data_IF_004550983340
#
_entry.id   IF_004550983340
#
_cell.length_a   1.000
_cell.length_b   1.000
_cell.length_c   1.000
_cell.angle_alpha   90.00
_cell.angle_beta   90.00
_cell.angle_gamma   90.00
#
_symmetry.space_group_name_H-M   'P 1'
#
loop_
_entity.id
_entity.type
_entity.pdbx_description
1 polymer ?
#
# COMPACT_ATOMS: atom_id res chain seq x y z
N UNK A 1 27.77 -16.40 -9.87
CA UNK A 1 27.12 -16.20 -8.75
C UNK A 1 28.03 -14.71 -8.06
N UNK A 2 28.47 -14.41 -8.44
CA UNK A 2 29.64 -12.39 -7.78
C UNK A 2 29.21 -11.47 -8.60
N UNK A 3 28.30 -11.82 -10.19
CA UNK A 3 28.01 -10.88 -10.78
C UNK A 3 26.22 -10.94 -10.46
N UNK A 4 25.43 -11.52 -10.18
CA UNK A 4 24.17 -11.77 -9.38
C UNK A 4 23.77 -10.80 -8.37
N UNK A 5 25.09 -11.22 -7.02
CA UNK A 5 25.08 -10.57 -5.81
C UNK A 5 25.67 -9.04 -6.49
N UNK A 6 26.74 -8.74 -6.97
CA UNK A 6 26.80 -6.92 -7.08
C UNK A 6 25.57 -6.56 -7.55
N UNK A 7 25.05 -7.17 -8.47
CA UNK A 7 23.67 -6.28 -9.06
C UNK A 7 22.26 -6.66 -8.46
N UNK A 8 22.36 -7.64 -7.57
CA UNK A 8 21.53 -6.89 -6.08
C UNK A 8 22.05 -6.00 -4.84
N UNK A 9 23.50 -5.69 -4.69
CA UNK A 9 23.61 -5.06 -4.38
C UNK A 9 23.55 -3.50 -4.52
N UNK A 10 23.45 -3.31 -6.25
CA UNK A 10 23.54 -2.41 -6.63
C UNK A 10 22.03 -2.01 -6.71
N UNK A 11 21.12 -2.80 -7.00
CA UNK A 11 19.60 -2.74 -7.06
C UNK A 11 19.15 -2.04 -5.72
N UNK A 12 19.52 -3.07 -4.35
CA UNK A 12 19.67 -2.30 -3.27
C UNK A 12 19.78 -0.67 -3.11
N UNK A 13 21.33 -0.54 -2.92
CA UNK A 13 21.64 0.73 -2.77
C UNK A 13 20.45 2.02 -3.75
N UNK A 14 20.36 1.57 -4.46
CA UNK A 14 19.18 2.03 -5.81
C UNK A 14 17.98 2.45 -4.74
N UNK A 15 17.66 1.24 -4.57
CA UNK A 15 16.42 1.40 -3.67
C UNK A 15 16.33 2.40 -2.43
N UNK A 16 17.47 2.71 -2.00
CA UNK A 16 17.72 3.00 -0.55
C UNK A 16 17.88 4.44 -0.63
N UNK A 17 18.74 5.05 -1.99
CA UNK A 17 18.83 6.19 -2.49
C UNK A 17 17.62 6.74 -2.75
N UNK A 18 16.83 6.00 -3.45
CA UNK A 18 15.36 6.74 -4.16
C UNK A 18 14.35 6.19 -2.88
N UNK A 19 14.68 5.58 -1.85
CA UNK A 19 13.36 5.99 -0.56
C UNK A 19 13.97 7.25 0.22
N UNK A 20 15.09 7.69 0.26
CA UNK A 20 15.42 8.72 1.43
C UNK A 20 14.81 9.82 0.47
N UNK A 21 14.68 10.15 -0.33
CA UNK A 21 14.26 11.36 -1.38
C UNK A 21 12.35 11.18 -1.22
N UNK A 22 11.57 10.05 -1.38
CA UNK A 22 10.17 9.81 -1.06
C UNK A 22 9.94 10.57 -0.39
N UNK A 23 9.16 11.86 -0.74
CA UNK A 23 7.96 11.85 0.33
C UNK A 23 6.91 11.90 0.21
N UNK A 24 6.26 11.23 1.27
CA UNK A 24 4.76 11.09 0.83
C UNK A 24 4.36 11.12 2.45
N UNK A 25 3.01 11.44 2.54
CA UNK A 25 2.09 12.41 3.61
C UNK A 25 1.23 10.97 3.92
N UNK A 26 0.41 11.29 4.96
CA UNK A 26 -1.27 10.77 5.38
C UNK A 26 -1.91 10.99 4.05
N UNK A 27 -2.64 10.15 3.60
CA UNK A 27 -3.89 10.85 2.90
C UNK A 27 -2.89 10.38 1.44
N UNK A 28 -2.17 9.77 1.12
CA UNK A 28 -1.56 9.88 -0.50
C UNK A 28 -1.65 8.64 -0.61
N UNK A 29 -1.94 8.22 -2.22
CA UNK A 29 -2.34 6.73 -2.85
C UNK A 29 -1.40 6.56 -2.92
N UNK A 30 -0.53 5.61 -3.19
CA UNK A 30 0.82 5.02 -4.00
C UNK A 30 0.71 4.01 -4.32
N UNK A 31 1.45 3.37 -5.31
CA UNK A 31 1.15 2.13 -6.35
C UNK A 31 2.58 1.29 -5.15
N UNK A 32 2.27 0.17 -5.09
CA UNK A 32 3.39 -0.74 -4.26
C UNK A 32 3.42 -1.85 -5.00
N UNK A 33 4.82 -2.88 -4.91
CA UNK A 33 5.29 -3.71 -5.38
C UNK A 33 4.93 -4.77 -4.35
N UNK A 34 4.34 -5.91 -4.26
CA UNK A 34 3.70 -7.00 -2.88
C UNK A 34 4.45 -8.32 -3.67
N UNK A 35 5.02 -9.07 -3.07
CA UNK A 35 5.55 -10.37 -3.11
C UNK A 35 4.70 -10.99 -2.70
N UNK A 36 3.57 -11.51 -3.29
CA UNK A 36 2.31 -12.57 -2.59
C UNK A 36 2.96 -14.34 -3.07
N UNK A 37 2.71 -14.83 -1.49
CA UNK A 37 2.80 -16.41 -1.42
C UNK A 37 1.89 -16.85 -2.11
N UNK A 38 1.53 -17.45 -3.36
CA UNK A 38 0.06 -17.97 -3.43
C UNK A 38 0.39 -19.78 -3.63
N UNK A 39 -0.65 -20.64 -3.09
CA UNK A 39 -0.66 -21.76 -2.44
C UNK A 39 -1.50 -22.37 -3.90
N UNK A 40 -0.85 -23.14 -4.60
CA UNK A 40 -1.46 -23.95 -5.85
C UNK A 40 -1.45 -25.41 -5.56
N UNK A 41 -2.34 -26.30 -5.97
CA UNK A 41 -2.77 -27.75 -5.81
C UNK A 41 -0.96 -28.52 -6.38
N UNK A 42 -0.92 -27.81 -7.03
CA UNK A 42 0.81 -28.23 -7.69
C UNK A 42 2.33 -27.67 -6.80
N UNK A 43 2.43 -26.61 -6.74
CA UNK A 43 3.32 -26.08 -5.70
C UNK A 43 3.28 -24.85 -5.22
N UNK A 44 4.36 -24.16 -4.42
CA UNK A 44 4.11 -22.85 -4.16
C UNK A 44 4.57 -22.47 -4.86
N UNK A 45 4.64 -20.80 -4.97
CA UNK A 45 4.26 -19.62 -6.25
C UNK A 45 4.45 -18.43 -5.45
N UNK A 46 5.55 -17.88 -5.66
CA UNK A 46 5.58 -16.30 -5.57
C UNK A 46 5.52 -15.54 -6.92
N UNK A 47 4.01 -14.50 -6.52
CA UNK A 47 3.77 -13.92 -7.63
C UNK A 47 4.09 -12.29 -7.49
N UNK A 48 4.07 -11.24 -8.03
CA UNK A 48 4.65 -9.98 -7.68
C UNK A 48 2.97 -9.02 -8.19
N UNK A 49 2.84 -8.80 -7.12
CA UNK A 49 0.94 -7.78 -7.55
C UNK A 49 1.61 -6.36 -7.36
N UNK A 50 1.16 -5.71 -7.94
CA UNK A 50 0.93 -4.02 -8.06
C UNK A 50 -0.13 -3.68 -7.39
N UNK A 51 -0.23 -3.03 -6.02
CA UNK A 51 -2.02 -3.14 -5.61
C UNK A 51 -1.29 -1.42 -5.67
N UNK A 52 -2.47 -0.52 -5.51
CA UNK A 52 -2.61 0.83 -4.49
C UNK A 52 -2.92 0.65 -3.22
N UNK A 53 -2.61 1.29 -2.48
CA UNK A 53 -2.84 1.96 -1.49
C UNK A 53 -2.46 2.79 -0.64
N UNK A 54 -3.31 2.99 0.58
CA UNK A 54 -3.68 4.49 0.83
C UNK A 54 -2.71 4.39 2.48
N UNK A 55 -1.81 5.80 2.81
CA UNK A 55 -1.10 6.31 3.66
C UNK A 55 -2.15 6.44 4.82
N UNK A 56 -2.22 5.69 5.88
CA UNK A 56 -3.44 6.31 7.10
C UNK A 56 -2.64 6.62 8.21
N UNK A 57 -1.17 6.34 8.32
CA UNK A 57 -0.81 6.76 9.45
C UNK A 57 0.74 7.02 8.97
N UNK A 58 1.54 7.81 8.87
CA UNK A 58 3.35 8.18 9.25
C UNK A 58 3.82 7.67 9.82
N UNK A 59 4.69 6.35 10.28
CA UNK A 59 4.68 5.75 11.29
C UNK A 59 6.54 6.69 11.91
N UNK A 60 7.29 6.70 10.73
CA UNK A 60 8.70 7.48 10.69
C UNK A 60 9.08 7.52 9.24
N UNK A 61 10.24 8.39 8.90
CA UNK A 61 10.54 8.53 8.01
C UNK A 61 10.35 7.66 6.74
N UNK A 62 10.74 6.59 6.94
CA UNK A 62 10.70 5.15 6.01
C UNK A 62 9.39 4.38 6.26
N UNK A 63 8.67 4.44 7.73
CA UNK A 63 7.50 3.49 7.54
C UNK A 63 6.15 3.79 7.99
N UNK A 64 4.78 3.41 7.18
CA UNK A 64 4.19 4.10 7.12
C UNK A 64 2.91 2.69 7.53
N UNK A 65 1.57 3.02 7.69
CA UNK A 65 0.14 2.02 8.08
C UNK A 65 -0.27 2.80 6.68
N UNK A 66 -1.15 1.36 5.99
CA UNK A 66 -1.31 1.47 4.62
C UNK A 66 -2.56 0.60 4.73
N UNK A 67 -3.31 0.59 4.23
CA UNK A 67 -5.06 -0.20 3.28
C UNK A 67 -4.67 -0.24 2.17
N UNK A 68 -4.96 -1.23 1.24
CA UNK A 68 -4.81 -2.26 0.15
C UNK A 68 -6.04 -1.47 -0.73
N UNK A 69 -6.27 -0.98 -1.53
CA UNK A 69 -7.18 -0.57 -2.01
C UNK A 69 -8.05 -1.20 -3.33
N UNK A 70 -8.99 -1.42 -3.32
CA UNK A 70 -9.19 -2.13 -4.59
C UNK A 70 -10.77 -1.37 -5.76
N UNK A 71 -10.59 -1.69 -7.16
CA UNK A 71 -11.81 -1.23 -7.74
C UNK A 71 -12.50 -1.78 -7.76
N UNK A 72 -12.91 -3.32 -7.49
CA UNK A 72 -14.20 -3.69 -6.84
C UNK A 72 -15.16 -3.11 -5.41
N UNK A 73 -16.43 -2.98 -6.19
CA UNK A 73 -17.32 -2.03 -4.95
C UNK A 73 -17.84 -2.67 -3.97
N UNK A 74 -17.66 -3.29 -2.87
CA UNK A 74 -17.99 -4.13 -1.69
C UNK A 74 -18.65 -3.20 -0.82
N UNK A 75 -19.27 -3.70 -0.18
CA UNK A 75 -20.57 -2.69 1.33
C UNK A 75 -20.51 -3.52 2.66
N UNK A 76 -19.44 -4.30 2.94
CA UNK A 76 -19.14 -4.73 3.97
C UNK A 76 -18.45 -3.95 5.39
N UNK A 77 -19.05 -4.09 6.38
CA UNK A 77 -18.14 -2.72 7.51
C UNK A 77 -16.77 -3.04 7.28
N UNK A 78 -16.31 -3.96 6.67
CA UNK A 78 -14.59 -4.02 6.87
C UNK A 78 -14.00 -3.46 5.45
N UNK A 79 -15.07 -2.74 4.60
CA UNK A 79 -14.76 -2.08 3.78
C UNK A 79 -14.94 -0.40 3.74
N UNK A 80 -14.33 0.23 3.61
CA UNK A 80 -14.99 1.95 3.06
C UNK A 80 -14.69 2.11 1.90
N UNK A 81 -15.86 2.47 1.07
CA UNK A 81 -16.03 3.45 -0.49
C UNK A 81 -14.94 4.87 -0.11
N UNK A 82 -14.51 5.26 -1.29
CA UNK A 82 -14.20 6.38 -1.69
C UNK A 82 -14.36 6.60 -3.29
N UNK A 83 -14.04 8.19 -3.69
CA UNK A 83 -13.98 7.91 -4.75
C UNK A 83 -12.57 9.22 -5.26
N UNK A 84 -11.98 8.51 -6.63
CA UNK A 84 -11.35 9.27 -6.77
C UNK A 84 -11.32 9.60 -8.12
N UNK A 85 -11.16 10.51 -9.30
CA UNK A 85 -11.52 10.84 -10.24
C UNK A 85 -12.57 10.94 -10.71
N UNK A 86 -13.69 10.72 -10.48
CA UNK A 86 -14.76 10.34 -10.27
C UNK A 86 -15.02 8.90 -10.64
N UNK A 87 -14.14 7.95 -9.81
CA UNK A 87 -14.27 6.62 -10.18
C UNK A 87 -14.85 6.05 -8.62
N UNK A 88 -15.54 5.45 -8.15
CA UNK A 88 -15.90 4.37 -6.95
C UNK A 88 -14.97 3.56 -6.80
N UNK A 89 -14.19 3.50 -5.62
CA UNK A 89 -13.47 2.34 -5.12
C UNK A 89 -14.17 2.12 -3.66
N UNK A 90 -12.94 0.66 -3.32
CA UNK A 90 -13.28 0.34 -1.69
C UNK A 90 -11.84 0.23 -1.08
N UNK A 91 -11.42 0.63 -0.14
CA UNK A 91 -10.66 0.69 0.79
C UNK A 91 -11.10 -0.76 1.18
N UNK A 92 -9.76 -1.42 1.53
CA UNK A 92 -9.91 -3.01 2.09
C UNK A 92 -9.39 -2.77 3.66
N UNK A 93 -10.48 -2.03 4.66
CA UNK A 93 -10.12 -2.46 5.97
C UNK A 93 -9.52 -3.56 7.26
N UNK A 94 -9.68 -4.61 6.26
CA UNK A 94 -9.31 -5.81 6.80
C UNK A 94 -8.20 -5.97 6.89
N UNK A 95 -7.47 -4.97 5.51
CA UNK A 95 -5.88 -5.55 5.12
C UNK A 95 -5.13 -5.06 5.36
N UNK A 96 -5.24 -3.81 6.84
CA UNK A 96 -4.59 -2.97 7.24
C UNK A 96 -3.22 -3.21 8.00
N UNK A 97 -1.84 -2.63 6.81
CA UNK A 97 -0.47 -3.57 7.56
C UNK A 97 0.45 -2.44 7.68
N UNK A 98 1.17 -2.61 7.63
CA UNK A 98 2.83 -1.67 7.93
C UNK A 98 3.52 -1.71 6.81
N UNK A 99 3.95 -1.19 5.84
CA UNK A 99 4.71 -1.06 4.63
C UNK A 99 5.83 -0.14 5.03
N UNK A 100 7.07 -0.66 4.18
CA UNK A 100 8.26 0.22 4.49
C UNK A 100 8.37 1.06 2.75
N UNK A 101 8.62 2.16 2.73
CA UNK A 101 8.24 2.61 1.55
C UNK A 101 9.27 2.19 -0.02
N UNK A 102 10.18 1.69 0.80
CA UNK A 102 10.77 0.70 -0.41
C UNK A 102 10.02 -0.28 -1.44
N UNK A 103 9.30 -0.41 -0.75
CA UNK A 103 8.15 -0.53 -1.60
C UNK A 103 6.92 -0.16 -2.97
N UNK A 104 7.04 1.76 -2.24
CA UNK A 104 6.44 2.34 -3.07
C UNK A 104 6.58 2.83 -4.44
N UNK A 105 6.43 2.49 -5.70
CA UNK A 105 6.39 2.59 -7.14
C UNK A 105 6.06 3.81 -7.64
N UNK A 106 5.10 4.70 -6.99
CA UNK A 106 4.49 5.14 -7.78
C UNK A 106 3.64 6.30 -7.19
N UNK A 107 3.53 7.37 -7.17
CA UNK A 107 2.62 8.22 -6.39
C UNK A 107 1.21 8.22 -7.41
N UNK A 108 0.09 7.71 -7.11
CA UNK A 108 -1.28 8.10 -7.67
C UNK A 108 -1.68 9.76 -7.76
N UNK A 109 -2.48 9.70 -6.13
CA UNK A 109 -3.05 10.94 -6.09
C UNK A 109 -2.64 10.91 -4.43
N UNK A 110 -4.01 11.92 -3.77
CA UNK A 110 -3.76 12.35 -2.58
C UNK A 110 -5.60 12.14 -2.62
N UNK A 111 -6.06 11.55 -1.33
CA UNK A 111 -7.44 11.55 -0.70
C UNK A 111 -8.26 12.87 -0.42
N UNK A 112 -9.25 13.19 -0.74
CA UNK A 112 -9.49 14.30 -0.54
C UNK A 112 -10.20 14.27 1.35
N UNK A 113 -9.62 15.55 1.89
CA UNK A 113 -10.08 15.14 3.60
C UNK A 113 -11.31 14.50 4.04
N UNK A 114 -12.61 14.80 3.57
CA UNK A 114 -13.47 14.07 3.96
C UNK A 114 -13.73 12.73 3.78
N UNK A 115 -13.39 12.28 2.86
CA UNK A 115 -13.17 10.79 2.24
C UNK A 115 -11.85 10.03 3.22
N UNK A 116 -10.96 10.82 3.34
CA UNK A 116 -9.77 10.62 4.51
C UNK A 116 -10.54 10.24 5.60
N UNK A 117 -11.01 11.21 5.99
CA UNK A 117 -11.59 11.55 7.46
C UNK A 117 -12.73 10.00 7.78
N UNK A 118 -13.02 9.99 6.44
CA UNK A 118 -14.24 8.74 6.62
C UNK A 118 -13.76 7.10 6.67
N UNK A 119 -12.66 7.07 6.24
CA UNK A 119 -12.08 5.70 6.03
C UNK A 119 -11.25 5.73 7.67
N UNK A 120 -10.69 6.95 8.01
CA UNK A 120 -9.99 6.99 9.58
C UNK A 120 -10.80 5.96 10.82
N UNK A 121 -12.44 7.03 10.48
CA UNK A 121 -13.02 6.33 11.33
C UNK A 121 -13.69 4.96 11.08
N UNK A 122 -14.01 4.60 9.83
CA UNK A 122 -14.04 3.04 9.96
C UNK A 122 -13.37 2.18 10.21
N UNK A 123 -12.26 2.85 10.41
CA UNK A 123 -11.14 1.46 10.50
C UNK A 123 -10.79 1.81 11.84
N UNK A 124 -11.13 3.11 12.59
CA UNK A 124 -11.03 2.31 13.94
C UNK A 124 -12.01 2.27 15.04
N UNK A 125 -13.10 1.97 14.06
CA UNK A 125 -14.60 1.94 14.71
C UNK A 125 -14.12 -0.23 14.07
N UNK A 126 -13.92 -0.75 13.30
CA UNK A 126 -13.44 -1.87 12.90
C UNK A 126 -12.19 -2.70 14.19
N UNK A 127 -11.49 -1.87 14.17
CA UNK A 127 -10.19 -2.08 15.54
C UNK A 127 -10.77 -2.06 16.29
N UNK A 128 -11.63 -1.19 17.37
CA UNK A 128 -12.34 -1.24 18.35
C UNK A 128 -11.50 0.01 19.25
N UNK A 129 -11.24 0.83 18.44
CA UNK A 129 -10.16 1.97 19.16
C UNK A 129 -10.88 3.32 19.46
#
# INVERSE_FOLDING_TARGET
>A
MEKQFDNWNNFKKSLEWSSNNILFKEGDIWWTSIWINIWEESCWKWEEFRRPVLIIKKLSKNNCIVVPLSSKIKTWTWFAPYTLHWIKYTALLYQVKMLNIKRFTKREAELNSDDFNEIKKRLKQLLNL
#
